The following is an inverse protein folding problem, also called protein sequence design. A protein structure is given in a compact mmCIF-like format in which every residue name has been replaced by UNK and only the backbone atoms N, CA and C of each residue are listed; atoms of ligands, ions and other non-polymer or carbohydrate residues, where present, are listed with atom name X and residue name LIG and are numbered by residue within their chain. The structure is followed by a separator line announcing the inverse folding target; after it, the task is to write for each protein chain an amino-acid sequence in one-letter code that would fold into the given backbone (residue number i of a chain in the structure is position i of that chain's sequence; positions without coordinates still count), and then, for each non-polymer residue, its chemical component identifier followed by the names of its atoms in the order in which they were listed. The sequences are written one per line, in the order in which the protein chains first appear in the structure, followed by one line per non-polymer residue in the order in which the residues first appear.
data_IF_697315517878
#
_entry.id   IF_697315517878
#
_cell.length_a   1.000
_cell.length_b   1.000
_cell.length_c   1.000
_cell.angle_alpha   90.00
_cell.angle_beta   90.00
_cell.angle_gamma   90.00
#
_symmetry.space_group_name_H-M   'P 1'
#
loop_
_entity.id
_entity.type
_entity.pdbx_description
1 polymer ?
#
# COMPACT_ATOMS: atom_id res chain seq x y z
N UNK A 1 25.59 -7.78 -3.55
CA UNK A 1 24.09 -8.74 -3.01
C UNK A 1 23.89 -9.10 -4.62
N UNK A 2 23.55 -10.27 -4.97
CA UNK A 2 23.36 -10.29 -5.99
C UNK A 2 21.17 -10.67 -6.50
N UNK A 3 20.94 -9.74 -7.17
CA UNK A 3 19.42 -9.40 -7.37
C UNK A 3 18.96 -11.01 -7.63
N UNK A 4 18.02 -11.41 -7.41
CA UNK A 4 17.41 -12.55 -7.62
C UNK A 4 16.80 -12.70 -9.06
N UNK A 5 16.84 -13.34 -9.82
CA UNK A 5 16.63 -13.87 -11.23
C UNK A 5 14.62 -13.94 -11.01
N UNK A 6 14.11 -13.11 -11.46
CA UNK A 6 12.71 -13.70 -11.65
C UNK A 6 12.43 -14.78 -12.41
N UNK A 7 11.04 -15.61 -11.55
CA UNK A 7 10.89 -17.07 -12.34
C UNK A 7 9.14 -16.81 -12.79
N UNK A 8 8.29 -17.84 -13.34
CA UNK A 8 6.92 -18.00 -13.45
C UNK A 8 6.95 -17.96 -12.33
N UNK A 9 7.08 -18.08 -10.89
CA UNK A 9 6.11 -18.64 -9.60
C UNK A 9 5.87 -17.09 -9.46
N UNK A 10 6.84 -15.99 -9.34
CA UNK A 10 6.90 -14.20 -9.18
C UNK A 10 5.91 -13.91 -10.09
N UNK A 11 5.93 -14.44 -11.49
CA UNK A 11 4.93 -13.93 -12.20
C UNK A 11 3.21 -13.99 -11.76
N UNK A 12 3.21 -15.21 -11.67
CA UNK A 12 1.85 -15.80 -11.22
C UNK A 12 0.93 -15.46 -9.82
N UNK A 13 2.50 -14.98 -8.55
CA UNK A 13 1.61 -14.30 -7.93
C UNK A 13 1.09 -12.94 -8.13
N UNK A 14 1.72 -12.24 -8.94
CA UNK A 14 1.32 -11.14 -9.52
C UNK A 14 0.61 -10.78 -10.11
N UNK A 15 -0.10 -12.19 -11.36
CA UNK A 15 -1.07 -12.34 -11.86
C UNK A 15 -2.16 -12.29 -10.60
N UNK A 16 -1.93 -13.17 -10.21
CA UNK A 16 -2.94 -12.91 -8.92
C UNK A 16 -3.28 -12.12 -7.44
N UNK A 17 -2.46 -11.08 -7.68
CA UNK A 17 -2.36 -10.01 -7.18
C UNK A 17 -3.70 -8.82 -8.02
N UNK A 18 -2.82 -8.68 -9.46
CA UNK A 18 -3.92 -8.38 -10.40
C UNK A 18 -5.61 -8.52 -10.21
N UNK A 19 -5.20 -9.69 -10.16
CA UNK A 19 -6.79 -10.28 -10.27
C UNK A 19 -7.77 -10.06 -9.44
N UNK A 20 -7.39 -10.41 -7.91
CA UNK A 20 -7.95 -9.38 -6.50
C UNK A 20 -7.93 -8.62 -7.02
N UNK A 21 -7.08 -7.31 -7.04
CA UNK A 21 -7.31 -5.97 -7.27
C UNK A 21 -8.52 -5.42 -8.27
N UNK A 22 -8.51 -6.69 -9.13
CA UNK A 22 -9.80 -6.22 -10.33
C UNK A 22 -11.13 -6.50 -10.22
N UNK A 23 -11.05 -7.14 -9.06
CA UNK A 23 -12.67 -7.18 -8.27
C UNK A 23 -13.56 -6.96 -8.23
N UNK A 24 -15.09 -6.37 -7.89
CA UNK A 24 -15.69 -5.15 -8.29
C UNK A 24 -15.88 -4.56 -6.82
N UNK A 25 -15.71 -5.40 -5.81
CA UNK A 25 -15.72 -4.29 -4.34
C UNK A 25 -14.42 -3.83 -4.41
N UNK A 26 -13.50 -4.41 -4.68
CA UNK A 26 -11.74 -3.92 -4.72
C UNK A 26 -11.62 -2.56 -5.22
N UNK A 27 -12.34 -2.56 -6.55
CA UNK A 27 -12.63 -1.46 -7.26
C UNK A 27 -13.30 -0.31 -6.98
N UNK A 28 -13.65 -0.26 -6.24
CA UNK A 28 -15.07 0.38 -5.96
C UNK A 28 -14.10 1.24 -4.40
N UNK A 29 -13.15 0.20 -3.98
CA UNK A 29 -12.83 0.42 -2.21
C UNK A 29 -11.30 1.13 -2.62
N UNK A 30 -10.82 0.88 -4.15
CA UNK A 30 -9.79 1.31 -4.02
C UNK A 30 -9.67 2.87 -4.50
N UNK A 31 -11.05 3.24 -5.62
CA UNK A 31 -11.22 4.45 -5.83
C UNK A 31 -11.68 5.44 -5.09
N UNK A 32 -12.33 5.06 -4.14
CA UNK A 32 -12.89 5.75 -2.73
C UNK A 32 -11.52 5.93 -1.95
N UNK A 33 -10.64 4.81 -1.36
CA UNK A 33 -9.39 5.80 -0.81
C UNK A 33 -8.57 6.66 -1.78
N UNK A 34 -8.64 6.48 -3.16
CA UNK A 34 -7.67 7.28 -3.89
C UNK A 34 -8.23 8.75 -4.07
N UNK A 35 -9.33 8.42 -4.92
CA UNK A 35 -9.77 9.64 -5.30
C UNK A 35 -10.81 10.66 -4.21
N UNK A 36 -11.78 9.68 -3.45
CA UNK A 36 -13.14 10.27 -2.62
C UNK A 36 -12.24 10.80 -0.99
N UNK A 37 -11.60 9.65 -0.42
CA UNK A 37 -11.01 9.99 0.98
C UNK A 37 -9.66 11.30 0.86
N UNK A 38 -10.25 11.94 1.63
CA UNK A 38 -9.54 13.03 1.94
C UNK A 38 -9.22 13.47 3.59
N UNK A 39 -8.86 12.94 4.21
CA UNK A 39 -8.81 13.43 5.47
C UNK A 39 -7.26 14.28 5.73
N UNK A 40 -8.00 15.24 6.85
CA UNK A 40 -6.68 15.76 6.81
C UNK A 40 -5.85 16.23 7.99
N UNK A 41 -6.30 15.32 8.50
CA UNK A 41 -5.84 14.97 10.39
C UNK A 41 -5.24 13.78 10.46
N UNK A 42 -4.22 12.76 11.18
CA UNK A 42 -4.35 11.47 11.67
C UNK A 42 -5.74 11.22 12.29
N UNK A 43 -6.04 12.33 12.97
CA UNK A 43 -7.50 12.11 13.81
C UNK A 43 -8.67 11.70 12.94
N UNK A 44 -9.17 12.48 11.52
CA UNK A 44 -9.82 12.40 10.89
C UNK A 44 -9.70 10.81 9.96
N UNK A 45 -8.71 10.54 9.99
CA UNK A 45 -7.68 8.95 9.31
C UNK A 45 -8.49 8.08 10.08
N UNK A 46 -8.59 8.02 11.26
CA UNK A 46 -8.63 6.85 12.27
C UNK A 46 -10.18 6.89 12.58
N UNK A 47 -10.90 8.08 12.48
CA UNK A 47 -12.28 7.99 12.52
C UNK A 47 -13.08 7.08 11.58
N UNK A 48 -12.25 7.44 10.47
CA UNK A 48 -13.16 6.75 9.56
C UNK A 48 -12.68 4.94 9.70
N UNK A 49 -11.44 4.72 9.83
CA UNK A 49 -10.97 3.15 10.14
C UNK A 49 -11.45 2.75 11.13
N UNK A 50 -11.77 3.27 12.30
CA UNK A 50 -12.29 2.93 13.50
C UNK A 50 -13.86 2.58 13.31
N UNK A 51 -14.58 3.14 12.44
CA UNK A 51 -15.82 3.29 12.32
C UNK A 51 -16.54 2.06 11.79
N UNK A 52 -16.20 0.69 12.88
CA UNK A 52 -16.34 -0.56 12.14
C UNK A 52 -17.93 -0.87 11.82
N UNK A 53 -18.19 -1.33 10.87
CA UNK A 53 -19.54 -1.82 10.27
C UNK A 53 -20.29 -0.84 9.36
N UNK A 54 -19.20 0.64 8.93
CA UNK A 54 -19.23 1.28 7.74
C UNK A 54 -18.65 1.05 6.62
N UNK A 55 -19.37 1.34 5.63
CA UNK A 55 -18.97 0.89 4.01
C UNK A 55 -17.24 1.17 3.65
N UNK A 56 -17.21 2.74 4.27
CA UNK A 56 -15.90 3.10 4.04
C UNK A 56 -14.81 2.67 4.98
N UNK A 57 -15.15 2.27 6.07
CA UNK A 57 -13.97 1.79 7.26
C UNK A 57 -13.89 0.40 6.56
N UNK A 58 -14.78 -0.29 5.95
CA UNK A 58 -14.63 -1.67 5.11
C UNK A 58 -13.46 -1.30 4.53
N UNK A 59 -13.72 -0.59 3.25
CA UNK A 59 -12.81 -0.08 1.44
C UNK A 59 -11.44 0.01 2.49
N UNK A 60 -11.45 1.34 3.57
CA UNK A 60 -10.05 1.55 4.00
C UNK A 60 -8.93 0.61 4.44
N UNK A 61 -9.87 -0.36 5.39
CA UNK A 61 -9.13 -1.19 6.08
C UNK A 61 -8.79 -2.50 4.64
N UNK A 62 -9.69 -2.75 3.61
CA UNK A 62 -9.18 -3.79 2.89
C UNK A 62 -8.48 -3.15 1.83
N UNK A 63 -8.13 -2.15 1.63
CA UNK A 63 -6.84 -1.56 0.50
C UNK A 63 -5.96 -1.28 1.13
N UNK A 64 -5.93 -0.90 2.60
CA UNK A 64 -4.63 -0.92 3.51
C UNK A 64 -3.80 -2.59 3.64
N UNK A 65 -4.93 -3.48 3.99
CA UNK A 65 -4.63 -4.48 4.27
C UNK A 65 -3.80 -5.39 3.07
N UNK A 66 -4.50 -5.18 1.94
CA UNK A 66 -4.32 -5.88 0.30
C UNK A 66 -2.65 -5.23 0.08
N UNK A 67 -2.66 -4.25 0.20
CA UNK A 67 -0.65 -3.73 -0.34
C UNK A 67 0.21 -4.33 0.83
N UNK A 68 -0.52 -4.32 2.23
CA UNK A 68 0.46 -4.18 2.99
C UNK A 68 1.03 -5.46 3.33
N UNK A 69 -0.28 -7.14 2.45
CA UNK A 69 0.13 -7.88 2.56
C UNK A 69 0.71 -8.68 1.06
N UNK A 70 0.97 -7.80 -0.04
CA UNK A 70 1.56 -7.26 -0.78
C UNK A 70 3.00 -6.83 -1.11
N UNK A 71 3.71 -6.11 0.00
CA UNK A 71 4.74 -5.37 0.36
C UNK A 71 5.27 -7.12 1.34
N UNK A 72 4.75 -6.88 2.41
CA UNK A 72 5.33 -8.54 3.21
C UNK A 72 5.53 -9.46 2.06
N UNK A 73 5.17 -9.83 0.97
CA UNK A 73 5.64 -10.95 0.03
C UNK A 73 6.94 -10.62 -0.42
N UNK A 74 6.93 -9.30 -0.69
CA UNK A 74 7.88 -9.10 -1.29
C UNK A 74 9.16 -8.87 -0.25
N UNK A 75 9.15 -8.35 0.92
CA UNK A 75 10.15 -8.16 2.00
C UNK A 75 10.47 -9.64 2.57
N UNK A 76 9.56 -10.79 2.24
CA UNK A 76 9.60 -12.12 2.76
C UNK A 76 10.82 -12.77 1.53
N UNK A 77 10.58 -12.19 0.34
CA UNK A 77 11.47 -12.42 -1.22
C UNK A 77 10.38 -14.04 -1.36
N UNK A 78 8.90 -14.02 -1.02
CA UNK A 78 8.62 -14.65 -1.72
C UNK A 78 8.16 -14.17 -3.61
N UNK A 79 8.13 -13.08 -3.77
CA UNK A 79 7.86 -12.43 -4.98
C UNK A 79 9.54 -11.05 -5.72
N UNK A 80 9.73 -11.47 -6.85
CA UNK A 80 10.67 -11.11 -6.93
C UNK A 80 10.82 -9.38 -6.89
N UNK A 81 11.47 -8.12 -6.21
CA UNK A 81 10.70 -7.20 -5.90
C UNK A 81 10.79 -6.17 -7.22
N UNK A 82 11.64 -6.29 -8.10
CA UNK A 82 12.25 -5.39 -9.57
C UNK A 82 10.69 -5.57 -10.35
N UNK A 83 10.53 -7.12 -10.45
CA UNK A 83 9.12 -7.06 -10.92
C UNK A 83 7.82 -7.01 -10.47
N UNK A 84 7.82 -6.81 -9.17
CA UNK A 84 6.10 -6.88 -8.33
C UNK A 84 6.36 -5.09 -8.83
N UNK A 85 7.57 -4.15 -8.71
CA UNK A 85 7.81 -2.89 -8.46
C UNK A 85 6.90 -2.39 -9.76
N UNK A 86 7.28 -3.16 -10.78
CA UNK A 86 6.86 -2.65 -12.23
C UNK A 86 5.56 -2.28 -12.21
N UNK A 87 4.66 -3.41 -12.01
CA UNK A 87 3.31 -3.35 -12.18
C UNK A 87 2.66 -3.27 -11.32
N UNK A 88 2.90 -2.66 -9.67
CA UNK A 88 2.33 -2.49 -8.58
C UNK A 88 2.99 -1.16 -7.68
N UNK A 89 2.83 -0.05 -8.12
CA UNK A 89 3.15 1.05 -7.36
C UNK A 89 2.29 1.69 -6.78
N UNK A 90 1.02 1.53 -6.72
CA UNK A 90 -0.67 1.59 -6.32
C UNK A 90 -0.25 1.84 -4.51
N UNK A 91 0.40 0.69 -4.06
CA UNK A 91 0.72 0.59 -2.61
C UNK A 91 1.15 1.61 -2.16
N UNK A 92 2.35 2.20 -2.84
CA UNK A 92 3.50 3.06 -2.23
C UNK A 92 2.49 4.16 -2.82
N UNK A 93 1.27 4.43 -3.85
CA UNK A 93 0.66 5.44 -3.50
C UNK A 93 -0.23 5.91 -2.56
N UNK A 94 -0.28 4.77 -1.89
CA UNK A 94 -1.82 5.23 -0.97
C UNK A 94 -0.81 5.67 0.45
N UNK A 95 0.45 5.09 0.29
CA UNK A 95 1.14 5.11 1.63
C UNK A 95 2.04 6.63 1.34
N UNK A 96 1.95 6.92 0.25
CA UNK A 96 2.31 9.02 -0.05
C UNK A 96 1.19 9.40 0.13
N UNK A 97 0.05 9.06 -0.27
CA UNK A 97 -1.48 10.20 0.08
C UNK A 97 -1.42 10.47 1.33
N UNK A 98 -1.27 9.73 2.28
CA UNK A 98 -1.31 9.17 3.85
C UNK A 98 -0.11 9.74 4.50
N UNK A 99 0.61 10.06 3.83
CA UNK A 99 2.41 10.00 4.60
C UNK A 99 2.47 11.27 5.77
N UNK A 100 1.81 12.65 5.15
CA UNK A 100 1.81 13.47 6.26
C UNK A 100 0.98 13.52 7.37
N UNK A 101 0.54 12.31 7.60
CA UNK A 101 -0.63 12.02 8.28
C UNK A 101 0.24 10.91 9.47
N UNK A 102 1.28 10.33 8.86
CA UNK A 102 1.69 9.16 9.52
C UNK A 102 2.32 9.26 10.65
N UNK A 103 2.99 10.10 10.99
CA UNK A 103 3.47 10.79 12.56
C UNK A 103 2.70 10.85 13.25
N UNK A 104 1.44 11.63 13.10
CA UNK A 104 0.36 11.27 13.79
C UNK A 104 -0.93 10.30 14.41
N UNK A 105 -0.32 9.25 13.04
CA UNK A 105 -1.53 8.12 13.27
C UNK A 105 -0.21 7.21 14.72
N UNK A 106 0.99 7.37 14.19
CA UNK A 106 1.99 6.49 15.39
C UNK A 106 1.90 6.97 16.05
N UNK A 107 1.50 8.43 16.79
CA UNK A 107 1.64 8.63 17.73
C UNK A 107 0.35 7.93 19.02
N UNK A 108 -0.95 8.00 17.80
CA UNK A 108 -1.97 7.87 18.31
C UNK A 108 -2.34 6.47 18.72
N UNK A 109 -1.63 5.44 17.71
CA UNK A 109 -2.10 3.68 17.51
C UNK A 109 -0.61 3.32 18.13
N UNK A 110 0.13 4.12 18.51
CA UNK A 110 1.82 2.80 19.16
C UNK A 110 2.24 2.53 17.62
N UNK A 111 1.58 2.32 16.31
CA UNK A 111 2.10 1.69 15.31
C UNK A 111 2.84 2.31 14.21
N UNK A 112 3.20 1.60 13.72
CA UNK A 112 4.02 2.21 12.45
C UNK A 112 2.95 2.36 11.30
N UNK A 113 2.58 3.54 10.51
CA UNK A 113 1.37 3.17 9.62
C UNK A 113 1.95 2.59 8.38
N UNK A 114 1.31 1.82 7.82
CA UNK A 114 1.87 1.00 6.54
C UNK A 114 2.98 0.40 6.55
N UNK A 115 3.53 -0.44 7.65
CA UNK A 115 4.82 -0.49 8.00
C UNK A 115 5.61 -1.31 7.09
N UNK A 116 4.78 -2.51 6.21
CA UNK A 116 5.41 -3.41 5.05
C UNK A 116 5.66 -2.05 4.12
N UNK A 117 4.75 -1.36 3.89
CA UNK A 117 5.36 -0.77 2.59
C UNK A 117 6.27 0.22 2.82
N UNK A 118 6.46 1.05 4.27
CA UNK A 118 7.24 2.02 4.71
C UNK A 118 8.61 0.98 4.50
N UNK A 119 8.81 0.03 4.77
CA UNK A 119 10.37 -1.10 4.76
C UNK A 119 10.23 -1.20 3.18
N UNK A 120 9.39 -1.45 2.91
CA UNK A 120 9.50 -1.56 1.07
C UNK A 120 10.24 -0.71 0.42
N UNK A 121 9.87 0.53 1.09
CA UNK A 121 10.73 1.68 0.44
C UNK A 121 11.99 1.93 1.16
N UNK A 122 12.08 1.87 2.46
CA UNK A 122 13.38 2.13 3.22
C UNK A 122 14.44 0.68 2.54
N UNK A 123 14.42 -0.35 1.97
CA UNK A 123 15.29 -1.89 2.12
C UNK A 123 15.46 -1.41 -0.10
N UNK A 124 15.05 -1.09 -0.57
CA UNK A 124 14.44 -1.01 -2.22
C UNK A 124 14.17 0.46 -2.99
N UNK A 125 15.97 0.51 -3.31
CA UNK A 125 16.18 1.63 -3.95
C UNK A 125 15.12 2.37 -5.11
N UNK A 126 14.50 1.21 -6.17
CA UNK A 126 13.25 1.51 -6.88
C UNK A 126 11.82 1.64 -6.21
N UNK A 127 11.70 1.34 -5.05
CA UNK A 127 10.76 1.69 -4.11
C UNK A 127 10.95 3.13 -3.74
N UNK A 128 11.89 3.50 -3.27
CA UNK A 128 11.91 4.54 -3.23
C UNK A 128 12.19 5.88 -3.66
N UNK A 129 12.36 5.48 -5.17
CA UNK A 129 12.72 6.07 -6.14
C UNK A 129 10.94 6.80 -6.58
N UNK A 130 10.01 5.69 -6.85
CA UNK A 130 8.42 5.46 -6.81
C UNK A 130 8.23 6.41 -5.98
N UNK A 131 8.08 6.40 -4.52
CA UNK A 131 8.10 7.24 -3.48
C UNK A 131 7.73 8.96 -3.75
N UNK A 132 9.48 9.06 -3.57
CA UNK A 132 9.63 10.12 -3.98
C UNK A 132 9.25 10.75 -5.10
N UNK A 133 9.04 10.57 -6.30
CA UNK A 133 8.35 10.97 -7.27
C UNK A 133 7.02 11.34 -6.94
N UNK A 134 6.54 10.34 -6.09
CA UNK A 134 4.80 10.22 -6.01
C UNK A 134 4.55 11.65 -4.80
N UNK A 135 5.56 11.98 -3.84
CA UNK A 135 5.34 12.98 -2.78
C UNK A 135 4.96 14.76 -3.78
N UNK A 136 6.06 14.47 -4.91
CA UNK A 136 6.28 15.52 -5.52
C UNK A 136 5.26 15.90 -6.43
N UNK A 137 3.98 14.97 -6.83
CA UNK A 137 3.13 15.24 -7.15
C UNK A 137 1.95 15.67 -6.36
N UNK A 138 2.27 15.26 -5.29
CA UNK A 138 0.66 15.17 -3.94
C UNK A 138 0.45 17.01 -3.61
#
# INVERSE_FOLDING_TARGET
MESQIATGADAQLILKLYELRTEVVMRKARYWVMFEFQPKTAEEFLAVRHAFGSEQSAWLRQVISYWEMAASFVLHGAVNADMYLDSNGEGIRVYAKFHSLSDGIETITGKRFMRHTSELIEKFPNAREKFQGMLQSI
#
